data_IF_524530753328
#
_entry.id   IF_524530753328
#
_cell.length_a   1.000
_cell.length_b   1.000
_cell.length_c   1.000
_cell.angle_alpha   90.00
_cell.angle_beta   90.00
_cell.angle_gamma   90.00
#
_symmetry.space_group_name_H-M   'P 1'
#
loop_
_entity.id
_entity.type
_entity.pdbx_description
1 polymer ?
#
# COMPACT_ATOMS: atom_id res chain seq x y z
N UNK A 1 -8.90 -8.24 0.82
CA UNK A 1 -10.87 -8.40 1.29
C UNK A 1 -11.07 -7.50 0.28
N UNK A 2 -12.01 -7.51 -0.46
CA UNK A 2 -13.25 -6.69 -1.17
C UNK A 2 -14.71 -6.86 -0.73
N UNK A 3 -15.70 -6.19 -0.26
CA UNK A 3 -16.90 -6.82 0.12
C UNK A 3 -17.38 -5.57 -0.32
N UNK A 4 -19.07 -5.83 -1.17
CA UNK A 4 -19.41 -5.10 -1.43
C UNK A 4 -21.10 -5.50 -1.02
N UNK A 5 -22.14 -4.46 -0.35
CA UNK A 5 -23.45 -5.23 -0.49
C UNK A 5 -24.54 -4.62 -1.84
N UNK A 6 -25.26 -4.83 -2.19
CA UNK A 6 -25.68 -5.07 -3.45
C UNK A 6 -27.58 -4.58 -3.22
N UNK A 7 -27.84 -3.42 -3.00
CA UNK A 7 -29.09 -2.54 -3.35
C UNK A 7 -29.30 -2.34 -1.71
N UNK A 8 -29.73 -0.19 -2.09
CA UNK A 8 -30.20 0.30 -0.88
C UNK A 8 -29.18 1.78 -1.05
N UNK A 9 -29.93 2.74 -0.45
CA UNK A 9 -28.95 4.10 0.30
C UNK A 9 -27.96 3.94 0.86
N UNK A 10 -27.53 3.17 1.34
CA UNK A 10 -27.34 2.44 2.60
C UNK A 10 -25.52 1.56 1.89
N UNK A 11 -25.11 1.54 0.54
CA UNK A 11 -24.20 0.78 -0.23
C UNK A 11 -23.13 1.13 0.43
N UNK A 12 -22.15 0.27 1.33
CA UNK A 12 -20.41 0.56 1.51
C UNK A 12 -19.84 -0.49 0.78
N UNK A 13 -18.39 -0.02 0.23
CA UNK A 13 -17.65 -1.00 -0.53
C UNK A 13 -16.87 -0.61 0.31
N UNK A 14 -15.81 -1.62 0.51
CA UNK A 14 -14.27 -1.63 1.68
C UNK A 14 -13.61 -2.44 1.31
N UNK A 15 -11.91 -1.90 1.17
CA UNK A 15 -10.88 -2.70 0.97
C UNK A 15 -10.13 -2.69 2.53
N UNK A 16 -9.60 -3.75 2.57
CA UNK A 16 -9.17 -4.63 4.03
C UNK A 16 -7.37 -5.18 2.70
N UNK A 17 -6.45 -4.26 3.71
CA UNK A 17 -5.07 -4.61 2.69
C UNK A 17 -4.08 -4.77 4.37
N UNK A 18 -3.33 -5.65 4.16
CA UNK A 18 -2.69 -6.04 5.36
C UNK A 18 -1.47 -5.96 4.47
N UNK A 19 -0.23 -5.71 5.27
CA UNK A 19 1.64 -5.32 4.54
C UNK A 19 1.67 -6.89 4.30
N UNK A 20 2.39 -7.66 2.89
CA UNK A 20 2.73 -8.96 3.34
C UNK A 20 3.68 -9.74 3.39
N UNK A 21 3.87 -8.79 4.22
CA UNK A 21 4.89 -9.78 5.27
C UNK A 21 4.98 -9.68 6.81
N UNK A 22 3.53 -9.19 7.36
CA UNK A 22 2.79 -9.28 8.85
C UNK A 22 2.14 -10.65 8.76
N UNK A 23 2.02 -11.38 10.16
CA UNK A 23 1.66 -12.58 10.54
C UNK A 23 -0.09 -12.25 10.12
N UNK A 24 -0.92 -13.15 10.48
CA UNK A 24 -2.21 -13.15 9.88
C UNK A 24 -2.93 -12.30 11.63
N UNK A 25 -2.21 -12.55 12.44
CA UNK A 25 -2.65 -12.04 14.15
C UNK A 25 -2.49 -10.30 14.10
N UNK A 26 -1.10 -10.41 13.51
CA UNK A 26 -0.57 -8.84 14.08
C UNK A 26 -1.61 -7.99 12.63
N UNK A 27 -1.75 -8.08 10.93
CA UNK A 27 -2.91 -8.11 10.21
C UNK A 27 -4.22 -7.95 10.79
N UNK A 28 -5.05 -8.86 11.36
CA UNK A 28 -6.28 -9.00 12.24
C UNK A 28 -6.47 -7.97 13.33
N UNK A 29 -5.14 -7.56 13.60
CA UNK A 29 -5.01 -6.82 15.11
C UNK A 29 -4.83 -5.23 14.86
N UNK A 30 -4.39 -5.08 13.60
CA UNK A 30 -4.10 -3.85 13.02
C UNK A 30 -5.30 -3.33 12.30
N UNK A 31 -6.40 -4.27 11.68
CA UNK A 31 -7.48 -4.27 10.74
C UNK A 31 -8.33 -3.63 11.77
N UNK A 32 -8.39 -4.24 12.82
CA UNK A 32 -9.70 -4.38 14.09
C UNK A 32 -9.43 -2.71 14.64
N UNK A 33 -8.12 -2.00 14.69
CA UNK A 33 -8.10 -0.89 15.33
C UNK A 33 -8.14 0.03 14.32
N UNK A 34 -7.68 -0.05 13.05
CA UNK A 34 -8.19 0.64 12.52
C UNK A 34 -9.52 0.93 11.67
N UNK A 35 -10.34 0.47 11.97
CA UNK A 35 -11.94 0.14 11.67
C UNK A 35 -12.46 0.95 12.85
N UNK A 36 -12.15 0.98 14.07
CA UNK A 36 -12.28 1.84 15.40
C UNK A 36 -11.71 3.11 15.09
N UNK A 37 -10.12 3.71 14.36
CA UNK A 37 -10.01 4.38 14.71
C UNK A 37 -10.25 5.46 13.25
N UNK A 38 -10.50 5.05 12.22
CA UNK A 38 -11.07 5.73 11.50
C UNK A 38 -12.68 6.32 11.05
N UNK A 39 -13.70 5.51 12.63
CA UNK A 39 -14.70 6.06 12.58
C UNK A 39 -14.59 7.40 13.36
N UNK A 40 -13.73 7.04 14.83
CA UNK A 40 -13.34 8.28 15.24
C UNK A 40 -12.91 9.73 15.02
N UNK A 41 -12.23 9.49 14.36
CA UNK A 41 -11.46 10.70 13.46
C UNK A 41 -11.98 11.02 11.86
N UNK A 42 -12.83 10.18 10.79
CA UNK A 42 -14.12 10.25 10.16
C UNK A 42 -15.20 10.37 10.43
N UNK A 43 -15.80 11.02 11.31
CA UNK A 43 -16.81 10.78 11.63
C UNK A 43 -17.71 11.51 11.20
N UNK A 44 -19.08 10.14 10.39
CA UNK A 44 -19.97 10.74 9.49
C UNK A 44 -19.90 10.82 7.79
N UNK A 45 -18.18 10.26 7.09
CA UNK A 45 -17.82 10.48 6.05
C UNK A 45 -18.62 9.15 5.62
N UNK A 46 -18.75 9.26 4.67
CA UNK A 46 -19.23 8.68 3.27
C UNK A 46 -18.11 7.56 2.58
N UNK A 47 -16.83 8.08 2.58
CA UNK A 47 -15.66 7.65 2.43
C UNK A 47 -14.17 8.21 3.20
N UNK A 48 -13.40 7.11 3.82
CA UNK A 48 -12.29 7.23 4.17
C UNK A 48 -11.43 6.53 4.12
N UNK A 49 -10.11 6.38 4.06
CA UNK A 49 -9.18 6.08 4.09
C UNK A 49 -7.71 5.83 5.44
N UNK A 50 -7.27 4.76 5.70
CA UNK A 50 -6.73 5.20 7.01
C UNK A 50 -5.15 3.67 6.46
N UNK A 51 -4.00 4.71 6.34
CA UNK A 51 -2.88 3.59 6.41
C UNK A 51 -1.98 3.70 7.61
N UNK A 52 -1.62 2.34 7.99
CA UNK A 52 -1.35 1.85 9.35
C UNK A 52 0.15 1.04 8.45
N UNK A 53 1.21 1.08 9.66
CA UNK A 53 2.31 0.16 9.40
C UNK A 53 1.73 -0.76 8.49
N UNK A 54 0.77 -1.79 9.57
CA UNK A 54 0.77 -3.38 9.09
C UNK A 54 -0.68 -3.46 8.60
N UNK A 55 -1.29 -2.39 8.02
CA UNK A 55 -2.65 -2.78 7.53
C UNK A 55 -3.01 -0.81 6.79
N UNK A 56 -4.04 -1.42 5.86
CA UNK A 56 -4.77 -0.41 4.91
C UNK A 56 -6.18 -0.66 5.37
N UNK A 57 -6.89 0.14 5.46
CA UNK A 57 -8.77 0.72 5.52
C UNK A 57 -9.40 1.37 4.94
N UNK A 58 -9.62 1.44 4.11
CA UNK A 58 -10.70 2.40 2.99
C UNK A 58 -12.24 1.24 2.71
N UNK A 59 -12.97 2.54 2.89
CA UNK A 59 -14.61 2.68 2.62
C UNK A 59 -14.71 3.78 1.80
N UNK A 60 -15.67 3.61 1.13
CA UNK A 60 -16.93 4.50 -0.02
C UNK A 60 -18.30 3.75 0.14
N UNK A 61 -19.03 5.18 -0.26
CA UNK A 61 -19.92 4.81 -0.58
C UNK A 61 -20.39 4.60 -2.37
N UNK A 62 -19.38 4.65 -3.22
CA UNK A 62 -19.32 4.36 -4.57
C UNK A 62 -18.15 2.82 -4.77
N UNK A 63 -18.20 2.43 -6.03
CA UNK A 63 -17.41 1.14 -6.30
C UNK A 63 -15.44 1.60 -6.34
N UNK A 64 -15.14 1.12 -5.49
CA UNK A 64 -13.45 1.66 -5.27
C UNK A 64 -12.61 0.27 -6.11
N UNK A 65 -13.36 -1.03 -6.22
CA UNK A 65 -12.70 -2.21 -6.63
C UNK A 65 -12.43 -2.18 -8.18
N UNK A 66 -10.82 -2.47 -8.30
CA UNK A 66 -10.22 -3.09 -9.77
C UNK A 66 -9.84 -1.52 -10.04
N UNK A 67 -10.01 -0.45 -9.75
CA UNK A 67 -9.80 1.11 -10.02
C UNK A 67 -8.26 1.35 -9.31
N UNK A 68 -7.60 1.53 -10.46
CA UNK A 68 -6.31 2.50 -9.71
C UNK A 68 -6.89 3.90 -9.48
N UNK A 69 -6.53 4.18 -8.75
CA UNK A 69 -7.20 5.49 -8.00
C UNK A 69 -5.58 6.24 -7.06
N UNK A 70 -5.04 6.53 -7.67
CA UNK A 70 -3.67 7.74 -6.82
C UNK A 70 -4.14 8.91 -5.96
N UNK A 71 -5.17 8.67 -5.41
CA UNK A 71 -5.71 10.04 -4.28
C UNK A 71 -6.72 9.10 -3.83
N UNK A 72 -7.03 9.24 -1.82
CA UNK A 72 -6.02 10.58 -1.72
C UNK A 72 -4.18 9.97 -1.68
N UNK A 73 -3.51 10.56 -1.14
CA UNK A 73 -2.25 10.35 -1.37
C UNK A 73 -1.61 10.97 -0.35
N UNK A 74 -0.08 10.35 0.61
CA UNK A 74 0.43 10.36 1.73
C UNK A 74 2.01 9.85 1.59
N UNK A 75 2.51 11.38 1.74
CA UNK A 75 4.10 11.20 1.50
C UNK A 75 4.51 11.16 2.71
N UNK A 76 5.72 10.73 3.16
CA UNK A 76 6.20 10.75 4.77
C UNK A 76 8.25 10.27 4.05
N UNK A 77 8.92 11.62 4.29
CA UNK A 77 10.34 11.18 3.69
C UNK A 77 11.58 11.70 4.90
N UNK A 78 12.40 10.69 4.87
CA UNK A 78 14.06 11.11 5.82
C UNK A 78 14.34 12.05 4.92
N UNK A 79 14.50 13.90 5.96
CA UNK A 79 14.98 14.86 5.85
C UNK A 79 16.94 14.71 6.27
N UNK A 80 17.56 13.36 6.20
CA UNK A 80 18.58 13.49 6.52
C UNK A 80 19.72 13.48 4.45
N UNK A 81 20.88 13.74 4.59
CA UNK A 81 21.43 13.49 3.66
C UNK A 81 21.95 12.12 3.02
N UNK A 82 21.93 11.59 1.98
CA UNK A 82 22.86 10.43 1.47
C UNK A 82 24.16 11.09 1.57
N UNK A 83 24.90 10.28 1.78
CA UNK A 83 26.70 10.43 1.78
C UNK A 83 26.96 10.35 0.15
N UNK A 84 26.47 9.63 -0.83
CA UNK A 84 26.59 9.77 -1.95
C UNK A 84 25.10 9.62 -2.51
N UNK A 85 24.09 10.41 -2.87
CA UNK A 85 23.39 11.22 -3.38
C UNK A 85 23.51 10.29 -4.85
N UNK A 86 23.79 9.86 -5.88
CA UNK A 86 24.13 9.12 -7.06
C UNK A 86 24.01 7.81 -6.86
N UNK A 87 24.79 7.26 -6.15
CA UNK A 87 24.48 6.15 -5.90
C UNK A 87 23.35 5.39 -5.46
N UNK A 88 22.90 6.06 -3.95
CA UNK A 88 21.67 5.88 -3.83
C UNK A 88 20.89 5.82 -4.29
N UNK A 89 20.38 7.60 -5.36
CA UNK A 89 19.23 7.26 -6.37
C UNK A 89 19.26 6.17 -7.71
N UNK A 90 20.36 5.61 -7.70
CA UNK A 90 20.77 4.57 -9.03
C UNK A 90 20.60 3.30 -8.10
N UNK A 91 20.62 2.92 -6.86
CA UNK A 91 20.82 1.66 -6.17
C UNK A 91 18.86 1.55 -6.05
N UNK A 92 18.16 2.64 -5.12
CA UNK A 92 17.20 2.65 -4.72
C UNK A 92 16.30 2.66 -6.54
N UNK A 93 16.74 2.83 -7.36
CA UNK A 93 15.29 2.60 -8.41
C UNK A 93 15.95 1.45 -9.07
N UNK A 94 17.05 1.02 -8.66
CA UNK A 94 16.90 -0.53 -9.33
C UNK A 94 16.38 -1.18 -8.92
N UNK A 95 16.62 -1.06 -7.50
CA UNK A 95 15.57 -1.61 -6.35
C UNK A 95 14.07 -1.90 -6.57
N UNK A 96 13.48 -0.49 -6.58
CA UNK A 96 12.17 -0.38 -6.91
C UNK A 96 11.35 -0.58 -8.17
N UNK A 97 12.34 -0.60 -9.64
CA UNK A 97 11.61 -1.41 -10.48
C UNK A 97 11.86 -3.30 -10.47
N UNK A 98 12.92 -3.97 -9.68
CA UNK A 98 12.88 -4.75 -9.69
C UNK A 98 11.08 -5.25 -8.52
N UNK A 99 11.41 -4.51 -7.77
CA UNK A 99 9.94 -4.78 -6.92
C UNK A 99 8.75 -4.59 -7.01
N UNK A 100 9.04 -3.72 -8.12
CA UNK A 100 7.46 -3.40 -9.31
C UNK A 100 7.09 -4.42 -9.88
N UNK A 101 8.16 -4.59 -10.73
CA UNK A 101 7.81 -6.05 -11.55
C UNK A 101 7.45 -7.11 -10.85
N UNK A 102 8.15 -7.48 -9.53
CA UNK A 102 7.98 -8.56 -8.86
C UNK A 102 6.08 -8.39 -8.44
N UNK A 103 5.98 -6.91 -7.65
CA UNK A 103 4.83 -6.87 -6.74
C UNK A 103 3.55 -6.64 -8.13
N UNK A 104 3.88 -6.57 -8.77
CA UNK A 104 2.74 -6.38 -10.53
C UNK A 104 2.41 -8.09 -10.66
N UNK A 105 3.41 -8.81 -10.80
CA UNK A 105 3.46 -10.38 -11.01
C UNK A 105 2.40 -10.80 -9.96
N UNK A 106 2.31 -10.71 -9.05
CA UNK A 106 1.55 -10.86 -7.78
C UNK A 106 -0.02 -11.20 -8.42
N UNK A 107 -0.70 -12.06 -7.30
CA UNK A 107 -1.73 -12.72 -7.47
C UNK A 107 -3.09 -12.22 -6.84
N UNK A 108 -4.19 -12.44 -7.07
CA UNK A 108 -5.63 -12.16 -6.32
C UNK A 108 -5.32 -11.84 -4.56
N UNK A 109 -4.62 -12.57 -4.35
CA UNK A 109 -4.70 -12.69 -2.98
C UNK A 109 -3.12 -11.43 -2.34
N UNK A 110 -2.28 -11.20 -2.94
CA UNK A 110 -1.28 -10.30 -2.63
C UNK A 110 -0.79 -10.24 -4.08
N UNK A 111 -0.16 -8.52 -4.07
CA UNK A 111 0.50 -7.85 -4.98
C UNK A 111 1.87 -7.03 -4.01
N UNK A 112 2.40 -7.60 -3.48
CA UNK A 112 3.76 -7.32 -2.85
C UNK A 112 5.31 -7.86 -3.09
N UNK A 113 6.14 -7.05 -2.83
CA UNK A 113 7.26 -7.48 -3.07
C UNK A 113 8.29 -6.50 -1.73
N UNK A 114 9.12 -6.93 -1.01
CA UNK A 114 9.99 -6.29 -0.26
C UNK A 114 11.56 -7.12 -0.80
N UNK A 115 12.75 -5.96 -0.40
CA UNK A 115 14.23 -6.46 -0.59
C UNK A 115 14.84 -5.55 -0.03
N UNK A 116 16.29 -6.31 -0.19
CA UNK A 116 17.10 -5.52 0.89
C UNK A 116 18.01 -6.30 1.96
N UNK A 117 19.19 -6.33 2.46
CA UNK A 117 19.82 -4.98 2.05
C UNK A 117 20.63 -5.08 0.54
N UNK A 118 20.45 -3.53 -0.27
CA UNK A 118 21.55 -3.06 -1.12
C UNK A 118 22.21 -2.12 -0.52
N UNK A 119 24.02 -2.87 -0.93
CA UNK A 119 24.71 -1.77 -0.85
C UNK A 119 24.95 -0.49 -1.52
N UNK A 120 25.08 -0.03 -1.17
CA UNK A 120 25.46 1.55 -1.70
C UNK A 120 26.87 1.97 -1.29
N UNK A 121 27.33 2.04 -0.03
CA UNK A 121 28.41 2.52 0.09
C UNK A 121 29.01 1.19 1.47
N UNK A 122 30.03 1.38 1.54
CA UNK A 122 30.53 0.29 3.25
C UNK A 122 29.83 0.78 4.25
N UNK A 123 28.97 1.60 4.60
CA UNK A 123 28.15 1.47 5.38
C UNK A 123 26.68 2.28 5.31
N UNK A 124 26.12 2.55 3.85
CA UNK A 124 25.20 2.57 3.86
C UNK A 124 24.16 1.41 3.05
N UNK A 125 23.07 0.74 3.29
CA UNK A 125 22.05 0.02 2.82
C UNK A 125 21.00 0.83 2.38
N UNK A 126 20.39 0.10 1.27
CA UNK A 126 18.89 0.56 1.02
C UNK A 126 18.06 -0.83 1.26
N UNK A 127 16.94 -0.28 1.79
CA UNK A 127 15.81 -1.88 1.65
C UNK A 127 14.88 -0.72 0.50
N UNK A 128 13.58 -1.85 0.12
CA UNK A 128 12.49 -1.73 -0.36
C UNK A 128 11.41 -2.09 -0.48
N UNK A 129 10.33 -1.88 -0.17
CA UNK A 129 9.21 -2.16 -0.56
C UNK A 129 7.73 -1.42 -1.40
N UNK A 130 6.82 -2.39 -2.45
CA UNK A 130 6.21 -2.03 -2.89
C UNK A 130 4.78 -2.80 -2.92
N UNK A 131 3.86 -2.28 -2.98
CA UNK A 131 2.53 -2.94 -2.40
C UNK A 131 1.38 -2.27 -3.19
N UNK A 132 0.94 -3.38 -4.11
CA UNK A 132 -1.10 -2.79 -4.44
C UNK A 132 -1.76 -3.35 -4.25
N UNK A 133 -3.07 -3.06 -3.84
CA UNK A 133 -4.50 -3.92 -3.81
C UNK A 133 -4.63 -4.95 -4.84
N UNK A 134 -4.81 -6.11 -4.65
CA UNK A 134 -4.89 -7.26 -4.96
C UNK A 134 -5.72 -7.59 -6.27
N UNK A 135 -6.76 -6.14 -5.96
CA UNK A 135 -7.91 -6.30 -7.12
C UNK A 135 -7.47 -5.38 -8.55
N UNK A 136 -6.20 -4.79 -8.31
CA UNK A 136 -6.13 -4.13 -9.53
C UNK A 136 -5.31 -5.21 -10.16
N UNK A 137 -5.31 -5.03 -11.99
CA UNK A 137 -4.74 -5.85 -13.03
C UNK A 137 -3.02 -5.43 -12.65
N UNK A 138 -2.41 -6.46 -13.26
CA UNK A 138 -0.54 -6.34 -13.21
C UNK A 138 -0.57 -5.15 -13.82
N UNK A 139 -1.34 -4.36 -14.81
CA UNK A 139 -1.17 -3.30 -15.35
C UNK A 139 -0.98 -2.06 -14.55
N UNK A 140 -2.62 -2.24 -14.09
CA UNK A 140 -2.97 -0.95 -13.44
C UNK A 140 -2.11 -0.95 -11.72
N UNK A 141 -1.13 -1.80 -11.40
CA UNK A 141 -0.26 -2.03 -10.02
C UNK A 141 0.95 -1.33 -10.51
N UNK A 142 1.54 -2.01 -11.30
CA UNK A 142 2.77 -1.17 -12.29
C UNK A 142 2.34 0.39 -12.38
N UNK A 143 1.24 1.03 -13.25
CA UNK A 143 1.08 2.43 -12.92
C UNK A 143 1.23 2.83 -12.30
N UNK A 144 0.14 2.30 -11.02
CA UNK A 144 0.12 2.98 -9.54
C UNK A 144 1.47 3.27 -8.76
N UNK A 145 2.40 2.09 -9.06
CA UNK A 145 3.67 2.37 -8.11
C UNK A 145 4.90 2.66 -8.94
N UNK A 146 4.59 3.57 -10.98
CA UNK A 146 5.33 4.42 -11.65
C UNK A 146 5.07 6.01 -11.36
N UNK A 147 3.73 6.62 -10.74
CA UNK A 147 3.42 7.65 -10.49
C UNK A 147 4.06 8.44 -9.24
#
# INVERSE_FOLDING_TARGET
>A
LSTGNNSGVDQVNGIALCQGDVSPMVCMTCLSNAARKIRAVCPNQKEAIGWYNECMLRYSNRSIFAKEESRPLYYAFNTANASDPSAFNRQLGNLLRRLMSTASAGGSHQKFAADGPVAVTDFTDVYGLVECTPDLSSLDCSNCIEE
#
